data_IF_333355585666
#
_entry.id   IF_333355585666
#
_cell.length_a   1.000
_cell.length_b   1.000
_cell.length_c   1.000
_cell.angle_alpha   90.00
_cell.angle_beta   90.00
_cell.angle_gamma   90.00
#
_symmetry.space_group_name_H-M   'P 1'
#
loop_
_entity.id
_entity.type
_entity.pdbx_description
1 polymer ?
#
# COMPACT_ATOMS: atom_id res chain seq x y z
N UNK A 1 -29.17 -5.48 3.94
CA UNK A 1 -28.64 -6.30 3.66
C UNK A 1 -27.93 -6.28 4.86
N UNK A 2 -27.60 -7.11 5.77
CA UNK A 2 -26.50 -7.26 7.30
C UNK A 2 -25.53 -8.26 6.31
N UNK A 3 -24.22 -7.25 6.16
CA UNK A 3 -23.27 -8.01 5.92
C UNK A 3 -22.41 -9.04 7.32
N UNK A 4 -21.69 -9.94 6.77
CA UNK A 4 -21.38 -11.83 7.58
C UNK A 4 -19.69 -10.84 7.81
N UNK A 5 -19.39 -11.57 8.72
CA UNK A 5 -17.90 -11.20 9.02
C UNK A 5 -16.69 -11.21 8.32
N UNK A 6 -17.56 -12.19 7.21
CA UNK A 6 -16.07 -12.29 6.00
C UNK A 6 -15.86 -11.31 5.10
N UNK A 7 -17.36 -10.46 4.53
CA UNK A 7 -17.44 -9.80 4.13
C UNK A 7 -17.59 -7.99 4.77
N UNK A 8 -17.35 -8.00 5.51
CA UNK A 8 -16.64 -6.90 6.56
C UNK A 8 -15.42 -7.13 6.66
N UNK A 9 -14.71 -8.24 6.74
CA UNK A 9 -13.00 -8.43 6.60
C UNK A 9 -12.43 -8.05 5.04
N UNK A 10 -13.08 -8.52 4.05
CA UNK A 10 -13.10 -7.83 2.44
C UNK A 10 -13.35 -6.74 2.52
N UNK A 11 -14.46 -5.89 3.11
CA UNK A 11 -14.40 -4.42 2.88
C UNK A 11 -13.29 -3.87 3.59
N UNK A 12 -13.20 -4.28 4.78
CA UNK A 12 -11.59 -3.55 5.59
C UNK A 12 -10.71 -3.70 5.01
N UNK A 13 -10.30 -5.01 4.46
CA UNK A 13 -8.86 -5.18 3.63
C UNK A 13 -8.99 -4.77 2.02
N UNK A 14 -10.06 -4.60 1.40
CA UNK A 14 -9.80 -4.33 -0.31
C UNK A 14 -10.41 -3.47 -0.47
N UNK A 15 -11.86 -2.55 0.51
CA UNK A 15 -12.22 -1.48 0.54
C UNK A 15 -13.56 -1.43 -0.63
N UNK A 16 -13.87 -3.14 -1.13
CA UNK A 16 -15.19 -2.99 -2.00
C UNK A 16 -15.02 -4.34 -1.65
N UNK A 17 -16.69 -5.01 -1.64
CA UNK A 17 -16.92 -6.28 -1.93
C UNK A 17 -16.49 -7.16 -3.58
N UNK A 18 -16.20 -8.55 -3.19
CA UNK A 18 -15.04 -9.33 -4.36
C UNK A 18 -16.17 -9.11 -5.52
N UNK A 19 -15.72 -8.62 -6.64
CA UNK A 19 -16.57 -8.98 -7.73
C UNK A 19 -16.95 -10.16 -8.42
N UNK A 20 -17.99 -10.62 -8.44
CA UNK A 20 -18.48 -11.80 -9.61
C UNK A 20 -17.23 -12.01 -10.06
N UNK A 21 -16.58 -13.25 -9.85
CA UNK A 21 -15.78 -13.37 -10.87
C UNK A 21 -16.00 -13.63 -12.60
N UNK A 22 -16.76 -14.34 -12.89
CA UNK A 22 -18.09 -14.33 -14.19
C UNK A 22 -18.11 -13.28 -14.89
N UNK A 23 -17.52 -11.59 -13.86
CA UNK A 23 -18.03 -10.50 -14.62
C UNK A 23 -16.73 -9.90 -14.77
N UNK A 24 -15.69 -10.42 -14.74
CA UNK A 24 -13.84 -9.68 -15.18
C UNK A 24 -13.87 -10.18 -16.02
N UNK A 25 -12.95 -9.64 -16.74
CA UNK A 25 -12.26 -9.99 -18.24
C UNK A 25 -11.52 -11.27 -18.77
N UNK A 26 -11.47 -12.49 -19.80
CA UNK A 26 -12.04 -13.17 -19.80
C UNK A 26 -10.23 -13.90 -19.62
N UNK A 27 -8.76 -13.37 -19.53
CA UNK A 27 -7.53 -13.44 -19.39
C UNK A 27 -7.42 -13.52 -17.67
N UNK A 28 -8.33 -12.19 -17.67
CA UNK A 28 -8.44 -12.77 -15.70
C UNK A 28 -9.09 -13.70 -14.70
N UNK A 29 -10.18 -14.07 -15.52
CA UNK A 29 -11.02 -15.36 -15.40
C UNK A 29 -9.95 -16.27 -15.52
N UNK A 30 -9.38 -16.82 -16.55
CA UNK A 30 -8.61 -17.60 -16.79
C UNK A 30 -7.48 -17.74 -15.90
N UNK A 31 -6.58 -16.85 -15.33
CA UNK A 31 -5.86 -16.66 -14.48
C UNK A 31 -6.26 -16.92 -13.11
N UNK A 32 -7.08 -16.92 -12.89
CA UNK A 32 -8.02 -17.05 -11.22
C UNK A 32 -8.46 -18.20 -11.18
N UNK A 33 -7.97 -19.50 -12.20
CA UNK A 33 -8.03 -20.37 -12.11
C UNK A 33 -6.61 -21.04 -11.57
N UNK A 34 -5.50 -20.63 -12.08
CA UNK A 34 -4.48 -20.86 -11.86
C UNK A 34 -3.20 -20.15 -10.39
N UNK A 35 -4.03 -19.32 -10.24
CA UNK A 35 -3.08 -18.32 -9.13
C UNK A 35 -2.77 -19.31 -7.40
N UNK A 36 -3.70 -19.67 -7.35
CA UNK A 36 -4.02 -20.44 -5.93
C UNK A 36 -2.25 -21.29 -6.48
N UNK A 37 -2.68 -21.87 -7.56
CA UNK A 37 -1.53 -22.88 -7.14
C UNK A 37 0.29 -22.21 -7.51
N UNK A 38 -0.09 -20.65 -8.23
CA UNK A 38 1.12 -20.34 -8.35
C UNK A 38 1.48 -19.68 -7.08
N UNK A 39 0.96 -19.09 -6.13
CA UNK A 39 0.53 -18.61 -4.71
C UNK A 39 1.32 -19.71 -3.99
N UNK A 40 0.97 -20.90 -4.07
CA UNK A 40 1.06 -22.23 -3.05
C UNK A 40 3.09 -22.37 -3.89
N UNK A 41 2.90 -22.29 -4.45
CA UNK A 41 4.26 -22.46 -5.43
C UNK A 41 5.24 -21.43 -4.66
N UNK A 42 4.57 -20.26 -4.66
CA UNK A 42 5.77 -19.37 -4.19
C UNK A 42 5.91 -19.38 -2.96
N UNK A 43 4.81 -19.72 -1.78
CA UNK A 43 4.83 -19.55 -0.28
C UNK A 43 5.66 -20.79 0.05
N UNK A 44 6.02 -21.67 -0.65
CA UNK A 44 6.66 -23.41 -0.71
C UNK A 44 7.89 -23.38 -0.47
N UNK A 45 8.61 -21.99 -1.21
CA UNK A 45 10.22 -21.94 -1.18
C UNK A 45 10.83 -21.27 0.31
N UNK A 46 10.08 -20.93 1.23
CA UNK A 46 9.95 -20.21 2.08
C UNK A 46 9.75 -21.36 3.80
N UNK A 47 10.83 -21.12 4.10
CA UNK A 47 11.03 -22.30 5.22
C UNK A 47 10.35 -21.47 6.38
N UNK A 48 9.98 -22.57 7.27
CA UNK A 48 9.14 -21.79 8.58
C UNK A 48 10.29 -20.90 9.38
N UNK A 49 11.77 -21.51 9.45
CA UNK A 49 12.68 -20.38 10.26
C UNK A 49 12.31 -18.89 9.61
N UNK A 50 12.55 -19.19 8.37
CA UNK A 50 12.43 -17.68 7.75
C UNK A 50 11.60 -17.07 8.00
N UNK A 51 10.18 -17.40 7.63
CA UNK A 51 8.95 -17.12 7.99
C UNK A 51 8.67 -16.73 9.65
N UNK A 52 9.30 -17.01 10.36
CA UNK A 52 9.90 -16.67 11.84
C UNK A 52 10.84 -15.99 12.30
N UNK A 53 11.32 -15.35 11.38
CA UNK A 53 12.06 -14.08 11.75
C UNK A 53 11.41 -12.87 11.92
N UNK A 54 10.46 -12.79 11.55
CA UNK A 54 9.41 -11.72 11.99
C UNK A 54 9.09 -11.70 13.56
N UNK A 55 8.43 -12.53 13.88
CA UNK A 55 8.57 -12.50 15.41
C UNK A 55 9.20 -12.25 16.63
N UNK A 56 10.60 -12.21 16.94
CA UNK A 56 10.90 -11.49 17.90
C UNK A 56 10.84 -10.02 17.51
N UNK A 57 11.09 -9.73 16.34
CA UNK A 57 10.55 -7.90 15.78
C UNK A 57 9.61 -7.75 16.14
N UNK A 58 7.87 -8.45 16.12
CA UNK A 58 6.96 -8.23 16.75
C UNK A 58 6.75 -7.94 18.32
N UNK A 59 7.81 -8.57 19.27
CA UNK A 59 7.81 -8.75 20.28
C UNK A 59 8.49 -7.84 20.82
N UNK A 60 9.43 -7.30 20.20
CA UNK A 60 10.40 -5.72 20.33
C UNK A 60 9.11 -4.72 20.29
N UNK A 61 8.58 -4.80 19.30
CA UNK A 61 7.31 -3.68 19.24
C UNK A 61 6.60 -3.40 20.37
N UNK A 62 6.52 -5.27 20.95
CA UNK A 62 5.21 -4.80 22.16
C UNK A 62 6.20 -4.38 23.59
N UNK A 63 7.13 -4.82 23.63
CA UNK A 63 7.99 -4.28 24.63
C UNK A 63 8.36 -2.82 24.64
N UNK A 64 8.18 -2.38 23.25
CA UNK A 64 8.64 -0.65 23.51
C UNK A 64 8.03 -0.16 24.11
N UNK A 65 8.43 1.17 24.92
CA UNK A 65 8.11 2.30 25.68
C UNK A 65 7.30 3.32 25.21
N UNK A 66 7.48 3.64 23.65
CA UNK A 66 7.28 4.75 23.25
C UNK A 66 6.45 4.36 22.29
N UNK A 67 5.36 5.06 21.20
CA UNK A 67 4.79 4.55 19.97
C UNK A 67 5.69 4.78 18.66
N UNK A 68 6.59 5.67 18.93
CA UNK A 68 7.52 5.80 17.70
C UNK A 68 8.61 4.52 17.54
N UNK A 69 9.28 3.99 18.77
CA UNK A 69 9.85 3.00 18.83
C UNK A 69 8.94 1.51 18.49
N UNK A 70 7.72 1.48 18.90
CA UNK A 70 6.64 0.31 18.47
C UNK A 70 6.67 0.75 17.31
N UNK A 71 5.95 1.30 15.79
CA UNK A 71 6.07 1.59 14.87
C UNK A 71 7.30 1.26 14.09
N UNK A 72 8.55 1.81 14.68
CA UNK A 72 10.08 1.28 14.32
C UNK A 72 10.34 -0.07 13.96
N UNK A 73 9.91 -1.09 15.24
CA UNK A 73 9.92 -1.89 15.29
C UNK A 73 8.66 -2.83 14.47
N UNK A 74 7.52 -2.07 14.07
CA UNK A 74 6.96 -3.16 13.18
C UNK A 74 7.05 -2.64 11.90
N UNK A 75 7.62 -1.70 11.24
CA UNK A 75 8.24 -1.32 10.09
C UNK A 75 9.41 -2.39 9.79
N UNK A 76 10.13 -3.19 10.57
CA UNK A 76 11.52 -4.19 10.63
C UNK A 76 10.84 -5.33 10.76
N UNK A 77 9.86 -5.74 11.45
CA UNK A 77 9.07 -7.08 11.13
C UNK A 77 8.37 -6.77 9.71
N UNK A 78 7.80 -6.22 9.19
CA UNK A 78 7.32 -6.05 7.85
C UNK A 78 8.16 -5.75 7.12
N UNK A 79 9.14 -5.47 7.01
CA UNK A 79 10.61 -5.34 6.44
C UNK A 79 10.94 -6.69 5.95
N UNK A 80 10.97 -7.31 7.58
CA UNK A 80 11.99 -9.14 7.12
C UNK A 80 10.93 -9.58 7.02
N UNK A 81 9.56 -9.90 6.98
CA UNK A 81 8.76 -10.57 5.82
C UNK A 81 8.68 -10.14 3.96
N UNK A 82 9.03 -8.78 3.77
CA UNK A 82 9.29 -8.20 2.86
C UNK A 82 10.37 -9.08 2.21
N UNK A 83 11.62 -9.03 3.01
CA UNK A 83 12.53 -9.73 2.64
C UNK A 83 12.97 -11.31 2.25
N UNK A 84 12.06 -11.74 3.31
CA UNK A 84 11.81 -13.65 3.19
C UNK A 84 11.02 -13.86 1.79
N UNK A 85 9.91 -13.22 1.70
CA UNK A 85 8.47 -13.56 0.90
C UNK A 85 9.23 -12.23 -0.20
N UNK A 86 9.63 -11.54 -0.42
CA UNK A 86 9.66 -10.65 -1.76
C UNK A 86 10.33 -11.32 -3.25
N UNK A 87 11.66 -12.04 -2.68
CA UNK A 87 12.07 -12.87 -4.14
C UNK A 87 10.95 -13.87 -4.51
N UNK A 88 10.66 -14.19 -4.37
CA UNK A 88 9.02 -15.45 -4.60
C UNK A 88 7.50 -14.22 -4.65
N UNK A 89 7.88 -13.30 -4.72
CA UNK A 89 6.47 -12.60 -5.49
C UNK A 89 6.65 -11.86 -6.79
N UNK A 90 5.46 -11.40 -7.30
CA UNK A 90 5.42 -10.81 -9.04
C UNK A 90 6.06 -9.18 -8.87
N UNK A 91 6.28 -8.45 -7.23
CA UNK A 91 6.73 -7.21 -7.23
C UNK A 91 7.83 -7.39 -7.88
N UNK A 92 7.73 -6.16 -8.28
CA UNK A 92 9.25 -5.30 -9.45
C UNK A 92 9.02 -3.95 -8.63
N UNK A 93 10.22 -3.21 -9.13
CA UNK A 93 10.96 -1.81 -9.45
C UNK A 93 9.94 -1.36 -10.34
N UNK A 94 9.26 0.07 -10.54
CA UNK A 94 8.74 0.03 -11.65
C UNK A 94 6.64 -0.08 -11.43
N UNK A 95 6.64 -1.25 -10.62
CA UNK A 95 5.26 -1.16 -10.87
C UNK A 95 4.68 -0.55 -8.94
N UNK A 96 3.25 0.32 -9.75
CA UNK A 96 2.68 1.38 -9.16
C UNK A 96 1.30 1.23 -8.63
N UNK A 97 0.71 -0.19 -8.88
CA UNK A 97 -0.74 -0.59 -8.69
C UNK A 97 -0.77 -0.20 -7.45
N UNK A 98 -0.04 -0.89 -6.36
CA UNK A 98 -0.64 -0.36 -4.82
C UNK A 98 -0.34 0.31 -4.25
N UNK A 99 -0.10 1.91 -5.28
CA UNK A 99 0.21 3.35 -4.97
C UNK A 99 -1.12 3.56 -5.06
N UNK A 100 -2.72 3.00 -6.18
CA UNK A 100 -3.41 3.47 -6.67
C UNK A 100 -4.53 2.41 -5.37
N UNK A 101 -4.15 1.93 -4.88
CA UNK A 101 -5.61 1.43 -3.58
C UNK A 101 -5.47 1.95 -2.83
N UNK A 102 -6.32 1.67 -1.57
CA UNK A 102 -6.33 1.84 -0.18
C UNK A 102 -5.01 1.48 0.90
N UNK A 103 -4.55 2.36 1.27
CA UNK A 103 -4.02 2.21 2.37
C UNK A 103 -3.66 3.03 3.37
N UNK A 104 -4.70 2.14 4.68
CA UNK A 104 -4.65 2.32 6.29
C UNK A 104 -3.60 2.33 7.21
N UNK A 105 -3.63 3.73 6.80
CA UNK A 105 -2.10 3.53 8.47
C UNK A 105 -2.93 3.97 9.64
N UNK A 106 -2.60 3.83 11.28
CA UNK A 106 -2.45 4.77 12.22
C UNK A 106 -2.28 6.14 12.22
N UNK A 107 -3.14 6.66 13.69
CA UNK A 107 -2.40 8.15 14.28
C UNK A 107 -0.79 7.56 14.10
N UNK A 108 -0.21 6.68 15.14
CA UNK A 108 0.89 6.73 15.48
C UNK A 108 1.94 6.26 14.25
N UNK A 109 1.60 5.48 13.05
CA UNK A 109 2.37 5.28 12.09
C UNK A 109 2.37 6.75 11.62
N UNK A 110 1.34 7.36 11.18
CA UNK A 110 1.59 8.83 10.23
C UNK A 110 2.36 9.49 10.47
N UNK A 111 2.30 10.04 12.20
CA UNK A 111 3.71 10.84 12.74
C UNK A 111 4.51 10.04 13.04
N UNK A 112 4.58 8.90 12.97
CA UNK A 112 6.04 8.27 12.49
C UNK A 112 6.86 8.62 11.54
N UNK A 113 6.29 8.33 10.05
CA UNK A 113 6.66 8.86 8.42
C UNK A 113 6.74 9.98 8.58
N UNK A 114 5.68 10.70 8.99
CA UNK A 114 6.00 12.22 9.11
C UNK A 114 7.17 13.06 9.41
N UNK A 115 8.11 12.49 10.71
CA UNK A 115 8.88 12.93 11.21
C UNK A 115 10.23 12.78 10.10
N UNK A 116 10.06 11.32 9.77
CA UNK A 116 11.21 10.69 9.24
C UNK A 116 11.42 11.48 7.32
N UNK A 117 10.53 11.88 6.98
CA UNK A 117 10.22 12.49 5.67
C UNK A 117 10.02 14.06 5.96
N UNK A 118 10.44 14.60 7.32
CA UNK A 118 9.61 16.20 7.04
C UNK A 118 8.83 16.71 7.05
N UNK A 119 7.62 15.72 6.55
CA UNK A 119 6.05 16.34 6.24
C UNK A 119 5.27 15.68 7.77
N UNK A 120 4.60 16.83 7.77
CA UNK A 120 3.95 16.44 9.34
C UNK A 120 2.56 15.96 8.55
N UNK A 121 1.74 15.00 9.20
CA UNK A 121 0.95 14.72 9.06
C UNK A 121 -0.82 15.46 9.61
N UNK A 122 -1.45 14.90 8.68
CA UNK A 122 -2.80 16.46 9.26
C UNK A 122 -3.07 15.49 10.46
N UNK A 123 -3.67 16.56 11.60
CA UNK A 123 -4.27 16.28 12.66
C UNK A 123 -5.37 15.35 12.45
N UNK A 124 -5.75 14.17 13.33
CA UNK A 124 -6.58 13.00 13.57
C UNK A 124 -8.35 14.00 13.38
N UNK A 125 -8.88 15.20 14.26
CA UNK A 125 -9.41 15.47 14.06
C UNK A 125 -10.25 16.46 12.95
N UNK A 126 -8.74 16.61 11.79
CA UNK A 126 -8.63 17.37 10.70
C UNK A 126 -8.97 16.26 9.73
N UNK A 127 -9.12 14.97 10.02
CA UNK A 127 -9.58 14.02 8.26
C UNK A 127 -10.09 14.34 7.75
N UNK A 128 -10.46 14.83 6.38
CA UNK A 128 -11.24 14.68 5.69
C UNK A 128 -12.64 13.37 5.45
N UNK A 129 -13.28 13.19 4.94
CA UNK A 129 -13.65 11.94 4.32
C UNK A 129 -12.54 10.79 3.72
N UNK A 130 -13.09 9.55 3.87
CA UNK A 130 -12.18 8.41 2.97
C UNK A 130 -11.85 9.30 1.54
N UNK A 131 -11.03 8.73 0.95
CA UNK A 131 -11.04 9.06 -0.74
C UNK A 131 -11.88 8.18 -1.08
N UNK A 132 -12.59 8.63 -2.34
CA UNK A 132 -13.20 7.71 -3.76
C UNK A 132 -11.96 7.25 -4.59
N UNK A 133 -11.78 5.94 -4.30
CA UNK A 133 -11.11 5.28 -5.16
C UNK A 133 -11.33 4.30 -6.04
N UNK A 134 -11.30 5.02 -7.60
CA UNK A 134 -11.55 4.31 -8.71
C UNK A 134 -10.35 4.38 -9.90
N UNK A 135 -9.85 2.98 -9.92
CA UNK A 135 -8.94 3.04 -10.73
C UNK A 135 -7.40 3.47 -10.07
N UNK A 136 -7.03 4.47 -10.97
CA UNK A 136 -6.34 5.05 -11.06
C UNK A 136 -6.17 6.43 -10.48
N UNK A 137 -7.36 6.79 -10.62
CA UNK A 137 -7.63 8.69 -10.33
C UNK A 137 -7.06 8.92 -8.84
N UNK A 138 -7.04 8.44 -8.33
CA UNK A 138 -6.68 9.05 -6.81
C UNK A 138 -5.30 8.00 -6.22
N UNK A 139 -4.25 8.63 -6.80
CA UNK A 139 -2.63 8.02 -6.12
C UNK A 139 -2.61 8.60 -4.95
N UNK A 140 -1.32 7.89 -4.10
CA UNK A 140 -0.71 7.78 -3.02
C UNK A 140 -0.23 9.09 -3.39
N UNK A 141 0.04 9.91 -2.17
CA UNK A 141 0.74 11.41 -2.57
C UNK A 141 2.64 11.32 -2.63
N UNK A 142 2.51 9.90 -2.04
CA UNK A 142 3.75 9.55 -2.60
C UNK A 142 4.80 9.16 -3.49
N UNK A 143 3.49 8.55 -4.55
CA UNK A 143 3.64 8.00 -5.89
C UNK A 143 4.40 9.31 -6.61
N UNK A 144 5.68 8.74 -7.35
CA UNK A 144 6.36 9.77 -8.26
C UNK A 144 7.22 9.07 -9.22
N UNK A 145 6.56 9.12 -10.72
CA UNK A 145 7.24 8.48 -11.75
C UNK A 145 7.24 6.62 -11.91
N UNK A 146 5.99 5.95 -11.14
CA UNK A 146 5.75 4.95 -10.51
C UNK A 146 6.89 4.25 -9.49
N UNK A 147 7.37 5.10 -8.86
CA UNK A 147 7.93 4.89 -8.06
C UNK A 147 7.74 5.22 -6.32
N UNK A 148 8.11 4.76 -5.41
CA UNK A 148 7.16 5.61 -4.03
C UNK A 148 8.82 6.46 -3.73
N UNK A 149 8.91 7.71 -3.43
CA UNK A 149 9.03 8.80 -2.89
C UNK A 149 9.97 8.47 -1.54
N UNK A 150 8.73 7.74 -0.92
CA UNK A 150 8.97 7.58 0.60
C UNK A 150 9.76 5.84 0.68
N UNK A 151 10.01 5.41 0.18
CA UNK A 151 10.22 3.98 -0.64
C UNK A 151 11.11 3.36 0.99
N UNK A 152 12.00 3.80 1.95
CA UNK A 152 12.82 3.76 2.65
C UNK A 152 11.65 3.86 4.20
N UNK A 153 10.90 4.69 4.12
CA UNK A 153 9.80 5.13 5.15
C UNK A 153 8.46 4.68 4.63
N UNK A 154 8.10 3.75 3.78
CA UNK A 154 6.98 3.34 3.38
C UNK A 154 6.29 2.42 4.58
N UNK A 155 4.96 2.65 5.02
CA UNK A 155 4.44 2.19 6.04
C UNK A 155 4.55 0.50 5.90
N UNK A 156 4.15 -0.13 7.02
CA UNK A 156 4.57 -1.53 7.50
C UNK A 156 3.01 -1.85 6.40
N UNK A 157 2.59 -2.15 5.89
CA UNK A 157 1.08 -2.71 4.97
C UNK A 157 1.46 -2.52 3.79
N UNK A 158 2.42 -1.52 3.37
CA UNK A 158 3.18 -1.48 1.72
C UNK A 158 4.04 -2.18 1.88
N UNK A 159 4.84 -2.86 2.70
CA UNK A 159 6.17 -3.54 2.71
C UNK A 159 6.09 -4.93 2.84
N UNK A 160 4.87 -5.08 3.52
CA UNK A 160 4.46 -6.70 3.34
C UNK A 160 2.98 -6.59 2.73
N UNK A 161 2.59 -6.09 1.79
CA UNK A 161 1.75 -6.36 0.80
C UNK A 161 2.50 -6.44 -0.65
N UNK A 162 2.61 -7.91 -1.01
CA UNK A 162 3.49 -8.94 -2.09
C UNK A 162 2.14 -10.07 -3.21
N UNK A 163 2.09 -9.77 -4.07
CA UNK A 163 1.76 -10.35 -5.01
C UNK A 163 2.40 -11.78 -5.44
N UNK A 164 1.72 -12.76 -4.96
CA UNK A 164 2.34 -14.07 -5.15
C UNK A 164 1.25 -15.23 -6.77
N UNK A 165 1.07 -14.18 -7.41
CA UNK A 165 0.71 -14.69 -9.06
C UNK A 165 2.02 -14.46 -9.67
N UNK A 166 1.81 -14.78 -10.85
CA UNK A 166 3.11 -14.93 -11.80
C UNK A 166 3.57 -13.50 -12.18
N UNK A 167 2.88 -12.43 -12.34
CA UNK A 167 2.73 -10.97 -12.87
C UNK A 167 2.11 -10.11 -12.73
N UNK A 168 2.04 -9.35 -12.44
CA UNK A 168 0.84 -7.91 -12.10
C UNK A 168 -0.36 -8.33 -12.87
N UNK A 169 -1.14 -9.13 -13.51
CA UNK A 169 -1.94 -8.80 -14.35
C UNK A 169 -3.14 -8.63 -13.32
N UNK A 170 -3.17 -9.66 -12.24
CA UNK A 170 -4.34 -9.68 -11.21
C UNK A 170 -4.09 -8.09 -10.30
N UNK A 171 -2.95 -7.61 -10.33
CA UNK A 171 -2.88 -6.00 -9.54
C UNK A 171 -3.38 -4.98 -10.52
N UNK A 172 -3.66 -5.11 -11.88
CA UNK A 172 -3.99 -4.15 -12.58
C UNK A 172 -5.64 -3.70 -12.62
N UNK A 173 -6.01 -2.44 -11.85
CA UNK A 173 -7.20 -1.87 -11.23
C UNK A 173 -8.13 -1.80 -12.38
N UNK A 174 -9.31 -2.05 -11.92
CA UNK A 174 -10.63 -2.29 -12.97
C UNK A 174 -11.83 -1.48 -11.95
N UNK A 175 -12.14 -0.12 -13.08
CA UNK A 175 -13.07 0.86 -12.17
C UNK A 175 -14.29 0.37 -11.71
N UNK A 176 -14.07 0.33 -10.25
CA UNK A 176 -15.68 -0.17 -9.91
C UNK A 176 -15.78 -1.98 -9.38
N UNK A 177 -14.48 -2.45 -9.90
CA UNK A 177 -14.01 -4.07 -9.78
C UNK A 177 -13.38 -4.25 -8.86
N UNK A 178 -13.41 -5.41 -8.39
CA UNK A 178 -12.08 -6.40 -7.24
C UNK A 178 -12.28 -7.56 -7.97
N UNK A 179 -10.02 -7.27 -8.24
CA UNK A 179 -9.96 -8.93 -8.54
C UNK A 179 -8.86 -9.31 -7.58
N UNK A 180 -9.57 -10.51 -7.00
CA UNK A 180 -9.01 -11.71 -5.98
C UNK A 180 -7.74 -11.75 -6.30
N UNK A 181 -6.49 -10.61 -5.70
CA UNK A 181 -5.52 -10.76 -6.10
C UNK A 181 -4.41 -12.02 -5.06
N UNK A 182 -3.88 -13.05 -4.86
CA UNK A 182 -3.31 -14.04 -3.84
C UNK A 182 -2.43 -13.31 -3.00
N UNK A 183 -2.64 -12.05 -2.59
CA UNK A 183 -1.13 -11.48 -1.58
C UNK A 183 -0.81 -12.59 -0.36
N UNK A 184 0.26 -11.94 0.14
CA UNK A 184 0.77 -12.09 1.47
C UNK A 184 -0.37 -12.53 2.27
N UNK A 185 -1.11 -12.93 3.50
CA UNK A 185 -1.29 -12.99 4.13
C UNK A 185 -0.57 -12.21 5.53
N UNK A 186 -1.46 -10.97 5.83
CA UNK A 186 -0.52 -10.07 7.16
C UNK A 186 -1.61 -9.61 7.93
N UNK A 187 -2.79 -10.84 7.99
CA UNK A 187 -3.62 -10.46 9.05
C UNK A 187 -3.47 -10.43 10.15
N UNK A 188 -2.54 -11.12 10.51
CA UNK A 188 -1.66 -11.46 11.95
C UNK A 188 -0.94 -10.41 12.30
N UNK A 189 -0.10 -9.67 11.25
CA UNK A 189 1.00 -8.47 11.69
C UNK A 189 0.28 -7.55 11.64
N UNK A 190 -1.06 -7.07 11.03
CA UNK A 190 -2.17 -5.84 11.36
C UNK A 190 -2.71 -6.07 12.62
N UNK A 191 -3.51 -7.12 13.46
CA UNK A 191 -3.80 -7.13 14.19
C UNK A 191 -2.78 -7.12 15.56
N UNK A 192 -1.63 -7.70 15.63
CA UNK A 192 -0.23 -6.88 16.40
C UNK A 192 0.08 -5.70 16.47
N UNK A 193 -0.11 -4.85 15.21
CA UNK A 193 -0.17 -4.31 15.03
C UNK A 193 -0.99 -2.94 15.77
N UNK A 194 -2.28 -3.63 15.47
CA UNK A 194 -3.40 -2.61 16.03
C UNK A 194 -3.63 -2.82 17.81
N UNK A 195 -3.44 -3.72 18.07
CA UNK A 195 -3.04 -3.97 19.26
C UNK A 195 -1.43 -3.25 20.41
N UNK A 196 -0.54 -3.51 19.63
CA UNK A 196 0.33 -3.00 20.00
C UNK A 196 0.62 -1.62 19.76
N UNK A 197 0.45 -0.87 18.82
CA UNK A 197 -0.21 0.43 18.67
C UNK A 197 -1.29 1.19 19.77
N UNK A 198 -2.13 0.19 20.39
CA UNK A 198 -3.40 0.72 20.39
C UNK A 198 -4.60 0.77 19.82
N UNK A 199 -5.41 -0.18 20.33
CA UNK A 199 -7.00 -0.18 19.83
C UNK A 199 -7.48 0.83 19.45
N UNK A 200 -7.69 1.96 20.23
CA UNK A 200 -8.37 3.27 19.60
C UNK A 200 -8.27 4.41 18.93
N UNK A 201 -6.95 4.42 18.26
CA UNK A 201 -6.14 5.34 17.83
C UNK A 201 -7.14 5.35 16.38
N UNK A 202 -6.89 6.52 15.59
CA UNK A 202 -7.32 6.86 14.29
C UNK A 202 -6.59 5.92 13.37
N UNK A 203 -7.60 5.81 12.41
CA UNK A 203 -6.96 4.74 11.70
C UNK A 203 -7.69 5.30 9.98
N UNK A 204 -6.50 6.06 9.25
CA UNK A 204 -7.20 6.43 7.98
C UNK A 204 -6.17 6.33 6.82
N UNK A 205 -6.64 6.36 5.85
CA UNK A 205 -5.76 6.45 4.34
C UNK A 205 -4.96 7.45 4.09
N UNK A 206 -3.33 6.84 3.87
CA UNK A 206 -2.40 7.14 3.80
C UNK A 206 -2.82 8.67 2.95
N UNK A 207 -3.69 9.15 1.98
CA UNK A 207 -4.25 10.29 1.40
C UNK A 207 -4.77 11.48 2.55
N UNK A 208 -5.65 10.45 3.61
CA UNK A 208 -6.29 11.47 4.49
C UNK A 208 -5.10 12.21 5.45
N UNK A 209 -3.91 11.28 5.50
CA UNK A 209 -2.60 11.69 6.32
C UNK A 209 -2.28 12.88 5.69
N UNK A 210 -2.05 12.59 4.21
CA UNK A 210 -0.72 13.11 3.51
C UNK A 210 -1.05 14.01 2.39
N UNK A 211 -2.27 13.64 1.76
CA UNK A 211 -2.81 14.20 0.71
C UNK A 211 -2.52 15.88 0.89
N UNK A 212 -2.80 17.01 -0.35
CA UNK A 212 -3.01 18.21 -0.65
C UNK A 212 -4.55 19.00 0.44
N UNK A 213 -4.23 19.89 0.85
CA UNK A 213 -5.78 20.22 0.80
C UNK A 213 -6.46 20.78 -0.65
N UNK A 214 -7.54 20.40 -0.69
CA UNK A 214 -8.25 21.22 -2.11
C UNK A 214 -7.35 21.14 -3.26
N UNK A 215 -7.81 19.61 -3.68
CA UNK A 215 -7.94 19.16 -4.78
C UNK A 215 -9.57 19.03 -5.47
N UNK A 216 -10.29 20.04 -5.32
CA UNK A 216 -11.27 20.05 -6.56
C UNK A 216 -10.81 20.53 -7.60
N UNK A 217 -10.99 19.59 -8.36
CA UNK A 217 -10.09 20.02 -10.32
C UNK A 217 -10.00 21.03 -10.33
N UNK A 218 -8.44 21.39 -10.51
CA UNK A 218 -8.01 22.22 -10.97
C UNK A 218 -7.20 21.95 -12.45
N UNK A 219 -8.42 21.70 -13.46
CA UNK A 219 -7.74 21.38 -14.88
C UNK A 219 -6.84 22.98 -15.32
N UNK A 220 -5.71 23.07 -14.72
CA UNK A 220 -4.53 24.29 -15.58
C UNK A 220 -4.46 23.31 -17.16
N UNK A 221 -4.95 23.81 -17.86
CA UNK A 221 -4.19 23.81 -19.17
C UNK A 221 -2.95 24.07 -19.45
N UNK A 222 -1.88 23.22 -19.83
CA UNK A 222 -0.95 23.43 -20.06
C UNK A 222 -0.39 24.57 -20.92
N UNK A 223 -0.55 25.95 -20.37
CA UNK A 223 0.59 26.93 -21.40
C UNK A 223 1.35 26.97 -21.49
N UNK A 224 1.49 26.41 -22.78
CA UNK A 224 3.35 26.19 -23.65
C UNK A 224 4.18 27.23 -23.52
N UNK A 225 5.27 26.91 -22.53
CA UNK A 225 6.29 27.84 -22.95
C UNK A 225 7.09 27.87 -24.37
N UNK A 226 6.33 28.58 -25.48
CA UNK A 226 7.24 28.66 -26.72
C UNK A 226 8.44 29.73 -26.12
N UNK A 227 9.33 28.60 -27.03
CA UNK A 227 11.08 29.25 -27.17
C UNK A 227 11.50 30.83 -27.18
N UNK A 228 12.83 30.86 -26.81
CA UNK A 228 13.34 32.13 -26.94
C UNK A 228 14.73 31.26 -26.63
N UNK A 229 15.31 30.76 -28.19
CA UNK A 229 16.49 30.41 -28.53
C UNK A 229 17.21 31.94 -27.68
N UNK A 230 18.93 32.23 -27.29
CA UNK A 230 19.55 33.00 -27.28
C UNK A 230 20.74 33.10 -27.84
N UNK A 231 20.62 33.62 -29.08
CA UNK A 231 21.88 33.26 -30.08
C UNK A 231 23.15 34.02 -29.32
N UNK A 232 24.11 32.85 -29.58
CA UNK A 232 25.87 33.14 -29.00
C UNK A 232 26.57 33.94 -30.50
N UNK A 233 26.89 34.93 -29.79
CA UNK A 233 27.46 35.80 -30.95
C UNK A 233 29.04 34.90 -31.41
N UNK A 234 29.38 34.57 -32.54
CA UNK A 234 30.69 33.94 -32.71
C UNK A 234 31.74 35.06 -33.07
N UNK A 235 32.98 34.78 -32.73
CA UNK A 235 33.58 35.71 -32.72
C UNK A 235 34.30 35.62 -34.19
N UNK A 236 34.20 36.46 -35.33
CA UNK A 236 35.61 37.14 -36.04
C UNK A 236 35.59 38.77 -36.89
#
# INVERSE_FOLDING_TARGET
MMMNLQEALDLWQYGHQPTDTSKLPTDIQARLETAPEHARAAVARVTSEDANRALPLLANAAASSTSGKRVFWLHKAAQSLADTYGTHSACRPGCSHCCHIPVKITQAEAIYIGRQIGRRPRAAKHLGPPPSIVGYESPCPFLASDSCSIYEWRPMVCRSHLNFDQDDLLCRLLPGMSVPVPYLDTRLLVLAAIDILGQTQPIADIRQWFGDVGSEQHDRPSTGRTSLHKQLRGNE
#
